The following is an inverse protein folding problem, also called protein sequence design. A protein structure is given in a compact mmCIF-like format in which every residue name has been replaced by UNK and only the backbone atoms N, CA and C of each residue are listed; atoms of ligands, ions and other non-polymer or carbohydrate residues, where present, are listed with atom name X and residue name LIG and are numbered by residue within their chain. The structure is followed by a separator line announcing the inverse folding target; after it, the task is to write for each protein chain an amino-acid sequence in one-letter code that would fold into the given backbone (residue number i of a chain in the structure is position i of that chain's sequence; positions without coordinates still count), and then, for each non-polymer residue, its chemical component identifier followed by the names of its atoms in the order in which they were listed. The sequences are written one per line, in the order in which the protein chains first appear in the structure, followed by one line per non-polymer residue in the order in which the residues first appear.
data_IF_837942801783
#
_entry.id   IF_837942801783
#
_cell.length_a   1.000
_cell.length_b   1.000
_cell.length_c   1.000
_cell.angle_alpha   90.00
_cell.angle_beta   90.00
_cell.angle_gamma   90.00
#
_symmetry.space_group_name_H-M   'P 1'
#
loop_
_entity.id
_entity.type
_entity.pdbx_description
1 polymer ?
#
# COMPACT_ATOMS: atom_id res chain seq x y z
N UNK A 1 -29.65 -41.85 -100.22
CA UNK A 1 -30.70 -42.53 -101.18
C UNK A 1 -30.69 -43.57 -100.44
N UNK A 2 -31.48 -44.71 -100.90
CA UNK A 2 -32.12 -45.99 -100.98
C UNK A 2 -32.76 -46.71 -101.53
N UNK A 3 -32.48 -47.88 -101.81
CA UNK A 3 -33.27 -48.21 -102.89
C UNK A 3 -34.80 -48.59 -102.25
N UNK A 4 -36.05 -49.27 -103.17
CA UNK A 4 -37.51 -49.27 -103.09
C UNK A 4 -37.01 -50.97 -102.36
N UNK A 5 -37.27 -50.97 -101.70
CA UNK A 5 -36.99 -53.02 -100.76
C UNK A 5 -38.00 -54.29 -102.18
N UNK A 6 -39.13 -53.25 -102.98
CA UNK A 6 -39.79 -54.12 -103.67
C UNK A 6 -39.43 -54.20 -105.39
N UNK A 7 -38.89 -52.62 -105.90
CA UNK A 7 -38.75 -52.43 -107.20
C UNK A 7 -37.71 -52.02 -107.28
N UNK A 8 -36.52 -51.87 -106.41
CA UNK A 8 -35.50 -51.45 -106.58
C UNK A 8 -35.38 -49.72 -107.08
N UNK A 9 -36.30 -48.81 -107.10
CA UNK A 9 -36.51 -47.85 -107.76
C UNK A 9 -35.83 -46.66 -106.84
N UNK A 10 -35.32 -45.53 -106.94
CA UNK A 10 -34.55 -44.72 -105.96
C UNK A 10 -35.75 -43.83 -104.81
N UNK A 11 -35.70 -44.34 -103.67
CA UNK A 11 -36.66 -43.66 -102.93
C UNK A 11 -35.53 -42.52 -101.19
N UNK A 12 -36.21 -41.04 -102.02
CA UNK A 12 -35.54 -39.85 -101.39
C UNK A 12 -36.06 -40.36 -99.87
N UNK A 13 -34.88 -40.18 -98.93
CA UNK A 13 -35.34 -40.04 -97.73
C UNK A 13 -35.27 -39.18 -97.38
N UNK A 14 -36.62 -38.39 -96.24
CA UNK A 14 -36.35 -37.29 -95.49
C UNK A 14 -35.72 -37.07 -94.46
N UNK A 15 -34.97 -35.98 -94.50
CA UNK A 15 -33.92 -35.89 -93.08
C UNK A 15 -35.02 -35.66 -92.56
N UNK A 16 -35.16 -36.52 -91.16
CA UNK A 16 -36.25 -36.26 -89.80
C UNK A 16 -36.05 -37.28 -89.15
N UNK A 17 -36.81 -37.16 -87.66
CA UNK A 17 -36.45 -38.29 -86.80
C UNK A 17 -37.90 -39.24 -87.43
N UNK A 18 -38.07 -40.12 -88.13
CA UNK A 18 -39.09 -40.87 -88.40
C UNK A 18 -38.47 -42.23 -89.42
N UNK A 19 -39.15 -43.73 -88.95
CA UNK A 19 -38.90 -44.52 -89.92
C UNK A 19 -38.47 -44.38 -91.35
N UNK A 20 -37.58 -44.49 -91.65
CA UNK A 20 -36.86 -44.66 -92.90
C UNK A 20 -37.91 -45.22 -93.88
N UNK A 21 -38.02 -44.51 -95.19
CA UNK A 21 -39.19 -44.82 -96.33
C UNK A 21 -38.61 -46.00 -96.61
N UNK A 22 -38.98 -47.33 -96.81
CA UNK A 22 -38.64 -48.37 -97.64
C UNK A 22 -38.41 -48.63 -98.47
N UNK A 23 -40.28 -47.71 -98.92
CA UNK A 23 -40.79 -48.54 -100.10
C UNK A 23 -41.18 -46.88 -101.24
N UNK A 24 -41.03 -47.19 -102.56
CA UNK A 24 -41.10 -46.05 -103.30
C UNK A 24 -42.59 -45.35 -103.32
N UNK A 25 -42.84 -43.68 -102.92
CA UNK A 25 -44.11 -43.51 -102.99
C UNK A 25 -44.96 -43.25 -104.43
N UNK A 26 -44.15 -43.31 -105.32
CA UNK A 26 -45.17 -43.48 -106.80
C UNK A 26 -45.57 -44.82 -107.25
N UNK A 27 -45.83 -45.51 -106.39
CA UNK A 27 -46.39 -47.01 -106.79
C UNK A 27 -47.07 -47.74 -105.38
N UNK A 28 -48.29 -48.91 -105.58
CA UNK A 28 -48.06 -49.68 -104.43
C UNK A 28 -47.44 -50.89 -104.21
N UNK A 29 -45.99 -50.24 -104.53
CA UNK A 29 -44.72 -51.00 -103.84
C UNK A 29 -45.23 -52.00 -102.27
N UNK A 30 -45.71 -50.94 -101.51
CA UNK A 30 -45.98 -51.75 -100.03
C UNK A 30 -46.94 -51.90 -99.51
N UNK A 31 -47.98 -51.56 -100.70
CA UNK A 31 -49.40 -52.86 -100.53
C UNK A 31 -48.94 -54.07 -100.88
N UNK A 32 -48.46 -54.28 -102.21
CA UNK A 32 -47.84 -55.39 -103.31
C UNK A 32 -46.86 -56.13 -101.88
N UNK A 33 -45.62 -55.67 -101.40
CA UNK A 33 -45.10 -56.25 -100.19
C UNK A 33 -45.97 -57.21 -99.50
N UNK A 34 -46.61 -56.08 -99.37
CA UNK A 34 -47.98 -56.14 -97.94
C UNK A 34 -48.90 -57.60 -98.01
N UNK A 35 -49.24 -57.58 -99.09
CA UNK A 35 -50.01 -58.73 -99.97
C UNK A 35 -48.92 -59.92 -100.29
N UNK A 36 -47.94 -59.98 -100.48
CA UNK A 36 -46.95 -61.08 -100.77
C UNK A 36 -46.59 -61.62 -99.53
N UNK A 37 -46.27 -60.81 -98.39
CA UNK A 37 -45.69 -61.40 -96.85
C UNK A 37 -47.10 -61.59 -96.50
N UNK A 38 -48.39 -61.61 -96.62
CA UNK A 38 -49.76 -61.76 -96.11
C UNK A 38 -49.86 -62.76 -96.83
N UNK A 39 -49.60 -62.81 -98.29
CA UNK A 39 -49.64 -64.42 -98.80
C UNK A 39 -48.62 -65.92 -98.36
N UNK A 40 -47.58 -65.20 -98.03
CA UNK A 40 -46.17 -66.11 -98.07
C UNK A 40 -47.04 -66.65 -96.43
N UNK A 41 -47.31 -65.95 -95.28
CA UNK A 41 -47.91 -66.41 -94.04
C UNK A 41 -48.73 -67.03 -93.97
N UNK A 42 -49.79 -67.21 -94.84
CA UNK A 42 -50.86 -67.72 -95.30
C UNK A 42 -50.88 -69.14 -95.73
N UNK A 43 -49.81 -69.13 -96.43
CA UNK A 43 -49.54 -70.58 -97.32
C UNK A 43 -49.53 -71.56 -96.00
N UNK A 44 -50.08 -72.62 -96.11
CA UNK A 44 -49.71 -73.93 -95.45
C UNK A 44 -49.20 -75.00 -95.59
N UNK A 45 -48.35 -75.45 -94.60
CA UNK A 45 -47.33 -76.35 -94.62
C UNK A 45 -45.94 -75.81 -94.43
N UNK A 46 -44.96 -75.96 -94.15
CA UNK A 46 -43.45 -75.33 -93.81
C UNK A 46 -43.07 -74.13 -94.22
N UNK A 47 -43.58 -73.87 -95.57
CA UNK A 47 -42.65 -72.89 -96.37
C UNK A 47 -43.85 -71.68 -95.61
N UNK A 48 -44.73 -71.32 -94.83
CA UNK A 48 -45.39 -70.24 -94.20
C UNK A 48 -45.43 -70.25 -92.14
N UNK A 49 -45.24 -71.36 -92.31
CA UNK A 49 -44.24 -71.56 -90.80
C UNK A 49 -42.89 -71.45 -90.96
N UNK A 50 -42.01 -71.22 -91.60
CA UNK A 50 -40.82 -70.66 -91.88
C UNK A 50 -40.74 -68.98 -91.53
N UNK A 51 -41.68 -68.74 -92.95
CA UNK A 51 -41.88 -66.96 -93.29
C UNK A 51 -42.31 -66.44 -91.77
N UNK A 52 -42.97 -67.36 -91.07
CA UNK A 52 -43.83 -66.76 -89.97
C UNK A 52 -42.31 -67.02 -88.69
N UNK A 53 -41.42 -67.38 -88.75
CA UNK A 53 -40.25 -67.75 -88.12
C UNK A 53 -38.99 -66.49 -88.63
N UNK A 54 -38.87 -66.18 -89.77
CA UNK A 54 -38.00 -65.25 -90.26
C UNK A 54 -38.43 -63.95 -89.85
N UNK A 55 -40.02 -63.86 -90.27
CA UNK A 55 -40.33 -62.68 -89.43
C UNK A 55 -40.05 -62.20 -87.79
N UNK A 56 -40.33 -63.14 -87.11
CA UNK A 56 -40.16 -62.97 -85.41
C UNK A 56 -38.60 -63.13 -85.21
N UNK A 57 -37.19 -63.48 -86.16
CA UNK A 57 -35.95 -63.68 -86.38
C UNK A 57 -35.70 -61.73 -86.30
N UNK A 58 -36.60 -61.76 -87.63
CA UNK A 58 -36.32 -59.87 -87.44
C UNK A 58 -36.77 -59.20 -87.19
N UNK A 59 -37.92 -59.16 -85.85
CA UNK A 59 -37.96 -58.77 -84.85
C UNK A 59 -37.33 -58.90 -83.99
N UNK A 60 -36.86 -60.22 -83.32
CA UNK A 60 -35.45 -60.10 -82.24
C UNK A 60 -34.42 -59.34 -82.39
N UNK A 61 -34.38 -59.69 -84.35
CA UNK A 61 -32.95 -59.01 -84.30
C UNK A 61 -33.30 -57.27 -84.25
N UNK A 62 -33.99 -56.47 -84.78
CA UNK A 62 -34.16 -55.21 -84.54
C UNK A 62 -34.77 -54.73 -83.02
N UNK A 63 -34.92 -55.48 -82.81
CA UNK A 63 -35.09 -55.43 -81.00
C UNK A 63 -33.49 -55.21 -80.13
N UNK A 64 -32.86 -56.82 -80.49
CA UNK A 64 -31.68 -56.90 -80.06
C UNK A 64 -30.84 -56.04 -80.70
N UNK A 65 -30.70 -55.07 -81.56
CA UNK A 65 -30.11 -54.32 -82.65
C UNK A 65 -30.04 -52.99 -81.48
N UNK A 66 -31.81 -52.56 -81.32
CA UNK A 66 -31.86 -51.53 -80.98
C UNK A 66 -31.71 -51.37 -79.33
N UNK A 67 -31.41 -52.30 -78.78
CA UNK A 67 -30.84 -52.28 -77.04
C UNK A 67 -29.65 -52.23 -77.56
N UNK A 68 -28.82 -53.18 -78.42
CA UNK A 68 -27.54 -53.23 -78.42
C UNK A 68 -26.79 -52.31 -78.38
N UNK A 69 -27.32 -51.13 -80.09
CA UNK A 69 -26.30 -50.34 -80.49
C UNK A 69 -26.35 -48.99 -79.55
N UNK A 70 -27.34 -48.43 -78.82
CA UNK A 70 -27.26 -47.40 -77.62
C UNK A 70 -26.15 -48.52 -76.38
N UNK A 71 -26.40 -49.55 -76.03
CA UNK A 71 -25.04 -49.48 -75.36
C UNK A 71 -23.28 -49.74 -75.88
N UNK A 72 -23.65 -49.96 -77.27
CA UNK A 72 -22.50 -50.23 -78.03
C UNK A 72 -21.85 -48.76 -78.13
N UNK A 73 -22.96 -47.98 -78.40
CA UNK A 73 -22.01 -46.30 -78.86
C UNK A 73 -21.88 -45.76 -77.35
N UNK A 74 -22.12 -46.37 -76.34
CA UNK A 74 -21.76 -45.34 -74.81
C UNK A 74 -20.15 -46.49 -74.62
N UNK A 75 -20.03 -47.75 -74.56
CA UNK A 75 -18.91 -48.33 -74.48
C UNK A 75 -18.13 -47.53 -75.51
N UNK A 76 -18.35 -47.73 -76.93
CA UNK A 76 -17.40 -46.91 -77.97
C UNK A 76 -17.22 -45.65 -77.26
N UNK A 77 -17.86 -44.94 -76.61
CA UNK A 77 -17.50 -43.45 -75.89
C UNK A 77 -16.93 -43.75 -74.95
N UNK A 78 -16.67 -44.77 -74.49
CA UNK A 78 -16.19 -44.62 -73.11
C UNK A 78 -14.47 -45.27 -73.35
N UNK A 79 -14.64 -46.24 -73.88
CA UNK A 79 -13.61 -47.02 -74.79
C UNK A 79 -12.58 -46.76 -75.52
N UNK A 80 -13.09 -45.12 -76.19
CA UNK A 80 -12.71 -44.62 -77.47
C UNK A 80 -11.15 -43.57 -76.07
N UNK A 81 -10.29 -43.60 -77.03
CA UNK A 81 -8.99 -42.91 -76.47
C UNK A 81 -9.42 -41.39 -76.02
N UNK A 82 -10.42 -41.07 -76.46
CA UNK A 82 -10.85 -39.32 -75.89
C UNK A 82 -12.12 -39.74 -74.80
N UNK A 83 -12.34 -40.54 -74.52
CA UNK A 83 -13.37 -41.01 -73.33
C UNK A 83 -12.53 -41.35 -72.28
N UNK A 84 -11.67 -42.43 -72.30
CA UNK A 84 -10.64 -42.60 -71.65
C UNK A 84 -9.87 -41.44 -70.89
N UNK A 85 -9.11 -41.03 -71.50
CA UNK A 85 -8.63 -39.26 -71.03
C UNK A 85 -9.38 -38.32 -70.47
N UNK A 86 -10.54 -37.82 -70.82
CA UNK A 86 -11.65 -37.48 -70.19
C UNK A 86 -12.17 -38.10 -68.71
N UNK A 87 -12.18 -39.42 -68.54
CA UNK A 87 -12.29 -40.32 -67.23
C UNK A 87 -10.55 -39.93 -66.19
N UNK A 88 -9.68 -39.87 -67.03
CA UNK A 88 -8.33 -39.96 -66.44
C UNK A 88 -8.62 -38.43 -65.84
N UNK A 89 -8.98 -37.47 -66.46
CA UNK A 89 -8.98 -35.97 -66.45
C UNK A 89 -9.37 -35.81 -64.97
N UNK A 90 -10.96 -36.05 -65.38
CA UNK A 90 -11.81 -36.10 -64.07
C UNK A 90 -11.12 -36.73 -62.70
N UNK A 91 -10.51 -38.13 -63.09
CA UNK A 91 -10.07 -38.84 -61.69
C UNK A 91 -9.26 -37.74 -61.15
N UNK A 92 -8.16 -37.29 -61.95
CA UNK A 92 -6.97 -36.44 -61.82
C UNK A 92 -7.84 -35.11 -60.95
N UNK A 93 -9.14 -34.39 -61.50
CA UNK A 93 -9.47 -33.39 -60.98
C UNK A 93 -9.72 -33.52 -59.96
N UNK A 94 -10.62 -34.51 -59.78
CA UNK A 94 -10.80 -35.40 -57.86
C UNK A 94 -9.73 -35.38 -57.34
N UNK A 95 -8.74 -35.98 -57.44
CA UNK A 95 -7.74 -36.10 -56.76
C UNK A 95 -6.76 -35.01 -56.13
N UNK A 96 -7.04 -34.01 -57.63
CA UNK A 96 -6.43 -32.88 -57.39
C UNK A 96 -6.81 -32.01 -55.81
N UNK A 97 -8.18 -32.13 -56.35
CA UNK A 97 -9.06 -31.45 -55.26
C UNK A 97 -9.51 -31.85 -53.97
N UNK A 98 -9.10 -33.30 -53.61
CA UNK A 98 -9.24 -34.18 -52.26
C UNK A 98 -7.56 -33.75 -52.02
N UNK A 99 -6.29 -33.90 -52.33
CA UNK A 99 -5.42 -33.29 -52.21
C UNK A 99 -5.39 -31.56 -51.52
N UNK A 100 -5.78 -31.10 -52.52
CA UNK A 100 -6.26 -29.43 -51.85
C UNK A 100 -6.57 -29.31 -50.66
N UNK A 101 -8.08 -29.99 -50.23
CA UNK A 101 -8.93 -30.16 -48.96
C UNK A 101 -7.91 -30.79 -47.89
N UNK A 102 -7.15 -31.76 -48.02
CA UNK A 102 -6.39 -32.44 -47.21
C UNK A 102 -5.60 -31.59 -46.70
N UNK A 103 -4.77 -30.76 -47.29
CA UNK A 103 -3.98 -29.74 -47.66
C UNK A 103 -4.21 -28.42 -46.38
N UNK A 104 -4.92 -28.07 -47.13
CA UNK A 104 -6.21 -27.25 -46.21
C UNK A 104 -6.40 -27.21 -44.82
N UNK A 105 -7.24 -28.90 -44.46
CA UNK A 105 -7.35 -29.36 -43.33
C UNK A 105 -6.05 -29.32 -42.61
N UNK A 106 -5.19 -29.66 -43.11
CA UNK A 106 -3.71 -29.78 -42.25
C UNK A 106 -2.98 -28.50 -41.81
N UNK A 107 -3.42 -27.39 -42.79
CA UNK A 107 -3.32 -26.12 -42.43
C UNK A 107 -4.17 -25.68 -40.98
N UNK A 108 -5.10 -25.66 -41.34
CA UNK A 108 -6.18 -25.72 -40.02
C UNK A 108 -5.91 -26.39 -38.99
N UNK A 109 -5.81 -27.57 -39.10
CA UNK A 109 -5.29 -28.26 -37.75
C UNK A 109 -4.04 -27.48 -37.07
N UNK A 110 -2.76 -27.16 -38.25
CA UNK A 110 -1.59 -26.80 -37.47
C UNK A 110 -1.77 -25.27 -36.58
N UNK A 111 -3.11 -24.63 -37.29
CA UNK A 111 -3.44 -23.37 -36.96
C UNK A 111 -3.70 -23.96 -35.63
N UNK A 112 -4.76 -24.21 -35.42
CA UNK A 112 -5.97 -24.81 -34.11
C UNK A 112 -4.65 -25.51 -32.82
N UNK A 113 -3.42 -25.73 -33.67
CA UNK A 113 -2.57 -26.78 -32.68
C UNK A 113 -1.76 -25.18 -31.93
N UNK A 114 -1.33 -24.27 -32.87
CA UNK A 114 -0.66 -22.89 -32.48
C UNK A 114 -2.04 -22.51 -31.83
N UNK A 115 -3.12 -22.06 -31.71
CA UNK A 115 -4.07 -20.92 -30.79
C UNK A 115 -3.87 -21.90 -29.77
N UNK A 116 -4.16 -23.29 -29.44
CA UNK A 116 -4.01 -24.33 -28.47
C UNK A 116 -2.41 -23.68 -27.38
N UNK A 117 -1.61 -24.60 -28.15
CA UNK A 117 -0.76 -24.08 -27.38
C UNK A 117 -0.31 -22.30 -26.76
N UNK A 118 -0.69 -20.86 -27.43
CA UNK A 118 -0.77 -19.92 -27.21
C UNK A 118 -1.59 -19.57 -26.09
N UNK A 119 -2.96 -20.33 -26.13
CA UNK A 119 -3.88 -20.19 -25.02
C UNK A 119 -3.23 -20.72 -23.43
N UNK A 120 -2.92 -21.87 -23.97
CA UNK A 120 -2.40 -22.63 -22.86
C UNK A 120 -1.11 -21.72 -21.95
N UNK A 121 -0.18 -21.78 -22.66
CA UNK A 121 0.49 -20.43 -22.24
C UNK A 121 0.62 -18.87 -21.51
N UNK A 122 -0.36 -18.92 -22.38
CA UNK A 122 -1.73 -17.59 -21.50
C UNK A 122 -1.91 -17.71 -19.80
N UNK A 123 -3.02 -19.01 -19.98
CA UNK A 123 -3.28 -19.75 -18.72
C UNK A 123 -2.46 -19.56 -17.92
N UNK A 124 -1.14 -20.40 -18.36
CA UNK A 124 -0.06 -20.65 -17.39
C UNK A 124 0.51 -19.31 -17.10
N UNK A 125 0.83 -18.33 -17.63
CA UNK A 125 1.59 -16.80 -17.53
C UNK A 125 0.46 -16.68 -16.76
N UNK A 126 -0.59 -16.22 -16.28
CA UNK A 126 -1.93 -15.91 -15.49
C UNK A 126 -2.28 -16.58 -14.08
N UNK A 127 -2.19 -17.77 -14.33
CA UNK A 127 -2.22 -18.41 -12.97
C UNK A 127 -0.79 -18.49 -12.22
N UNK A 128 0.44 -18.17 -12.63
CA UNK A 128 1.62 -17.94 -12.10
C UNK A 128 1.57 -16.84 -11.59
N UNK A 129 1.30 -15.47 -12.58
CA UNK A 129 0.52 -14.32 -11.94
C UNK A 129 -0.34 -14.44 -10.24
N UNK A 130 -1.34 -14.60 -10.45
CA UNK A 130 -2.44 -15.11 -9.54
C UNK A 130 -1.36 -15.87 -8.33
N UNK A 131 -0.69 -16.64 -8.63
CA UNK A 131 -0.16 -17.58 -7.72
C UNK A 131 0.77 -16.47 -6.62
N UNK A 132 1.61 -15.53 -7.38
CA UNK A 132 2.47 -14.64 -6.98
C UNK A 132 1.92 -13.59 -6.37
N UNK A 133 0.65 -12.80 -6.45
CA UNK A 133 -0.24 -12.06 -5.82
C UNK A 133 -0.82 -12.83 -4.68
N UNK A 134 -1.51 -14.24 -4.76
CA UNK A 134 -1.51 -14.93 -3.57
C UNK A 134 -0.30 -14.83 -2.37
N UNK A 135 0.63 -15.26 -2.90
CA UNK A 135 2.17 -15.28 -1.68
C UNK A 135 1.81 -13.85 -1.67
N UNK A 136 2.13 -13.16 -2.49
CA UNK A 136 2.46 -11.28 -1.50
C UNK A 136 1.39 -11.03 -0.64
N UNK A 137 -0.01 -11.29 -1.07
CA UNK A 137 -1.04 -11.39 -0.24
C UNK A 137 -1.06 -12.14 1.43
N UNK A 138 -0.34 -12.80 0.90
CA UNK A 138 -0.08 -13.67 2.56
C UNK A 138 1.11 -13.20 3.42
N UNK A 139 1.72 -12.84 2.63
CA UNK A 139 3.10 -12.58 3.30
C UNK A 139 2.91 -11.48 3.54
N UNK A 140 2.13 -10.59 3.27
CA UNK A 140 1.73 -8.74 3.83
C UNK A 140 0.54 -9.07 5.03
N UNK A 141 -0.14 -10.07 4.93
CA UNK A 141 -1.21 -10.43 5.47
C UNK A 141 -0.05 -10.93 7.05
N UNK A 142 0.82 -12.08 6.98
CA UNK A 142 1.57 -12.32 7.88
C UNK A 142 2.70 -11.17 8.98
N UNK A 143 3.15 -10.39 7.64
CA UNK A 143 3.36 -9.29 8.32
C UNK A 143 2.67 -8.60 9.12
N UNK A 144 1.46 -8.27 8.83
CA UNK A 144 0.33 -7.46 9.59
C UNK A 144 -0.17 -7.56 10.90
N UNK A 145 -0.33 -9.09 10.72
CA UNK A 145 0.01 -9.76 11.97
C UNK A 145 0.82 -9.61 12.92
N UNK A 146 2.17 -10.14 12.28
CA UNK A 146 3.03 -9.87 13.48
C UNK A 146 3.03 -8.62 14.40
N UNK A 147 2.54 -7.37 13.55
CA UNK A 147 3.28 -6.11 13.70
C UNK A 147 1.89 -5.79 14.92
N UNK A 148 0.30 -6.11 14.29
CA UNK A 148 -0.33 -6.30 15.14
C UNK A 148 -0.21 -7.00 17.15
N UNK A 149 0.60 -8.18 16.79
CA UNK A 149 1.54 -9.05 17.92
C UNK A 149 2.01 -8.27 18.59
N UNK A 150 3.28 -7.28 17.84
CA UNK A 150 4.09 -6.53 18.52
C UNK A 150 3.66 -5.48 18.93
N UNK A 151 2.50 -4.97 18.70
CA UNK A 151 1.55 -3.34 19.50
C UNK A 151 1.52 -4.03 20.22
N UNK A 152 0.44 -5.13 20.30
CA UNK A 152 -0.59 -5.53 21.39
C UNK A 152 0.70 -6.07 23.06
N UNK A 153 1.75 -6.63 22.71
CA UNK A 153 2.76 -6.59 23.18
C UNK A 153 2.96 -5.31 23.98
N UNK A 154 3.98 -4.33 23.54
CA UNK A 154 3.80 -3.31 23.89
C UNK A 154 2.80 -2.02 24.60
N UNK A 155 1.59 -2.51 24.19
CA UNK A 155 0.46 -1.90 24.57
C UNK A 155 0.67 -2.33 25.94
N UNK A 156 1.19 -4.04 26.14
CA UNK A 156 0.67 -4.81 27.56
C UNK A 156 1.53 -4.50 28.88
N UNK A 157 2.78 -4.02 28.04
CA UNK A 157 3.81 -3.41 28.59
C UNK A 157 3.79 -2.13 29.27
N UNK A 158 3.52 -1.31 28.58
CA UNK A 158 3.62 0.41 29.07
C UNK A 158 1.98 -0.46 29.98
N UNK A 159 1.09 -1.01 29.98
CA UNK A 159 -0.18 -1.08 30.73
C UNK A 159 0.60 -1.52 32.26
N UNK A 160 1.41 -2.56 32.23
CA UNK A 160 1.73 -2.81 33.24
C UNK A 160 3.07 -2.03 34.06
N UNK A 161 4.06 -0.98 33.18
CA UNK A 161 4.45 -0.25 33.88
C UNK A 161 4.06 1.29 34.60
N UNK A 162 2.86 1.31 33.49
CA UNK A 162 2.01 2.24 34.34
C UNK A 162 0.96 1.68 35.84
N UNK A 163 1.04 0.45 35.94
CA UNK A 163 0.33 -0.47 37.10
C UNK A 163 1.67 -0.19 38.14
N UNK A 164 2.99 -0.34 37.99
CA UNK A 164 3.95 -0.29 39.09
C UNK A 164 4.34 0.94 39.03
N UNK A 165 4.34 2.37 37.91
CA UNK A 165 4.20 3.47 38.77
C UNK A 165 2.95 3.90 39.49
N UNK A 166 1.82 3.97 38.95
CA UNK A 166 0.76 4.14 40.11
C UNK A 166 0.94 3.50 41.40
N UNK A 167 1.14 1.96 41.59
CA UNK A 167 1.44 1.76 42.69
C UNK A 167 2.57 2.09 43.83
N UNK A 168 3.51 2.35 43.09
CA UNK A 168 4.63 2.93 43.72
C UNK A 168 4.09 4.81 44.25
N UNK A 169 3.56 4.87 43.77
CA UNK A 169 2.99 6.48 43.72
C UNK A 169 2.27 6.95 44.91
N UNK A 170 1.40 5.34 44.69
CA UNK A 170 0.17 5.18 46.04
C UNK A 170 0.96 5.01 47.38
N UNK A 171 2.23 4.25 47.08
CA UNK A 171 3.05 4.13 48.58
C UNK A 171 3.84 5.43 48.77
N UNK A 172 4.19 5.93 47.95
CA UNK A 172 4.46 7.29 48.48
C UNK A 172 4.18 8.68 49.15
N UNK A 173 2.50 8.37 48.24
CA UNK A 173 1.79 9.13 48.82
C UNK A 173 1.29 9.09 50.40
N UNK A 174 0.91 7.48 50.53
CA UNK A 174 0.70 7.13 51.67
C UNK A 174 1.94 7.23 52.60
N UNK A 175 3.02 7.33 52.82
CA UNK A 175 3.97 7.12 53.49
C UNK A 175 4.44 8.91 53.63
N UNK A 176 4.08 9.56 52.46
CA UNK A 176 4.23 11.29 53.23
C UNK A 176 3.30 11.70 54.04
N UNK A 177 1.83 11.00 53.46
CA UNK A 177 0.15 10.92 54.33
C UNK A 177 1.16 10.54 55.93
N UNK A 178 1.89 9.89 56.27
CA UNK A 178 2.13 9.22 57.57
C UNK A 178 2.93 9.85 58.04
N UNK A 179 4.08 10.37 57.19
CA UNK A 179 5.27 11.38 57.61
C UNK A 179 4.58 12.52 58.33
N UNK A 180 3.65 13.40 57.19
CA UNK A 180 2.81 14.69 57.96
C UNK A 180 2.04 14.22 59.20
N UNK A 181 0.82 13.13 59.46
CA UNK A 181 0.30 12.85 60.28
C UNK A 181 1.69 12.63 61.75
N UNK A 182 2.51 11.82 61.32
CA UNK A 182 3.39 12.12 62.48
C UNK A 182 4.34 13.48 62.97
N UNK A 183 4.14 14.71 62.21
CA UNK A 183 5.06 15.14 62.39
C UNK A 183 4.22 16.35 62.70
N UNK A 184 2.40 16.02 62.48
CA UNK A 184 1.87 17.19 62.83
C UNK A 184 1.34 16.57 64.90
N UNK A 185 1.55 15.54 64.89
CA UNK A 185 1.39 14.63 66.16
C UNK A 185 2.75 15.10 66.92
N UNK A 186 3.48 15.29 66.42
CA UNK A 186 4.59 15.69 67.35
C UNK A 186 5.05 17.44 67.41
N UNK A 187 4.03 18.14 66.71
CA UNK A 187 3.96 19.52 66.71
C UNK A 187 3.00 19.64 67.97
N UNK A 188 1.97 18.70 68.31
CA UNK A 188 0.74 19.12 68.86
C UNK A 188 1.65 18.54 70.16
N UNK A 189 2.38 17.49 70.19
CA UNK A 189 2.85 17.32 71.82
C UNK A 189 3.94 18.10 72.28
N UNK A 190 4.71 19.11 71.12
CA UNK A 190 5.56 19.99 71.68
C UNK A 190 4.97 21.44 71.88
N UNK A 191 4.17 21.32 71.94
CA UNK A 191 2.65 22.59 71.68
C UNK A 191 2.44 22.17 73.43
N UNK A 192 1.67 21.00 73.64
CA UNK A 192 1.17 20.57 75.06
C UNK A 192 2.63 20.82 75.98
N UNK A 193 3.67 20.71 75.30
CA UNK A 193 4.83 20.11 76.51
C UNK A 193 5.72 22.26 77.07
N UNK A 194 5.38 22.62 75.63
CA UNK A 194 5.45 24.22 76.07
C UNK A 194 4.39 24.87 77.10
N UNK A 195 2.76 24.56 76.57
CA UNK A 195 1.71 24.86 77.45
C UNK A 195 2.13 24.64 78.87
N UNK A 196 2.41 23.49 79.17
CA UNK A 196 2.66 22.57 80.52
C UNK A 196 3.79 23.52 81.47
N UNK A 197 5.08 23.64 80.68
CA UNK A 197 6.43 24.66 80.39
C UNK A 197 5.85 25.89 80.79
N UNK A 198 4.94 26.45 80.47
CA UNK A 198 4.50 27.48 80.82
C UNK A 198 3.75 27.92 81.89
N UNK A 199 2.75 26.74 82.15
CA UNK A 199 1.97 26.92 83.28
C UNK A 199 2.62 26.87 84.37
N UNK A 200 3.58 25.82 84.24
CA UNK A 200 4.77 25.65 85.42
C UNK A 200 5.16 26.98 85.90
N UNK A 201 5.91 27.80 84.85
CA UNK A 201 6.54 28.30 84.90
C UNK A 201 5.58 29.72 85.70
N UNK A 202 4.57 29.72 85.34
CA UNK A 202 3.97 31.09 85.70
C UNK A 202 3.40 30.25 87.25
N UNK A 203 3.00 29.06 87.27
CA UNK A 203 2.80 28.89 88.99
C UNK A 203 4.46 29.43 89.47
N UNK A 204 5.28 29.20 89.11
CA UNK A 204 6.46 29.23 89.90
C UNK A 204 6.43 30.96 89.84
N UNK A 205 6.32 31.52 89.15
CA UNK A 205 6.17 33.23 89.28
C UNK A 205 5.45 33.90 90.12
N UNK A 206 4.13 33.14 90.08
CA UNK A 206 3.27 33.32 91.07
C UNK A 206 3.50 33.25 92.49
N UNK A 207 4.29 31.98 92.50
CA UNK A 207 4.94 31.65 93.66
C UNK A 207 5.95 32.86 93.99
N UNK A 208 6.55 32.70 93.59
CA UNK A 208 7.96 33.38 93.58
C UNK A 208 7.40 34.86 94.05
N UNK A 209 6.12 35.50 93.38
CA UNK A 209 5.69 36.93 93.63
C UNK A 209 5.34 37.29 94.85
N UNK A 210 4.18 36.01 95.49
CA UNK A 210 3.72 36.08 97.01
C UNK A 210 4.91 35.52 97.89
N UNK A 211 5.78 34.83 97.67
CA UNK A 211 7.21 35.14 98.42
C UNK A 211 7.62 36.49 98.59
N UNK A 212 8.43 37.31 97.33
CA UNK A 212 8.31 38.50 96.88
C UNK A 212 7.53 39.17 98.00
N UNK A 213 6.16 38.97 98.08
CA UNK A 213 5.33 39.76 98.85
C UNK A 213 4.97 39.92 99.89
N UNK A 214 5.26 38.63 100.69
CA UNK A 214 5.21 38.46 102.09
C UNK A 214 6.83 38.81 102.65
N UNK A 215 8.13 38.55 101.88
CA UNK A 215 9.31 38.85 102.39
C UNK A 215 9.22 41.02 102.29
N UNK A 216 8.55 41.46 100.92
CA UNK A 216 8.26 42.79 101.49
C UNK A 216 7.24 42.97 102.51
N UNK A 217 6.05 42.30 103.34
CA UNK A 217 5.49 42.72 103.98
C UNK A 217 6.06 42.65 105.46
N UNK A 218 7.11 41.25 105.23
CA UNK A 218 8.10 41.00 106.41
C UNK A 218 8.85 42.36 106.86
N UNK A 219 9.16 42.55 105.81
CA UNK A 219 10.04 43.77 105.53
C UNK A 219 9.87 45.13 106.25
N UNK A 220 8.70 45.39 105.65
CA UNK A 220 7.46 46.49 106.09
C UNK A 220 7.11 46.39 107.56
N UNK A 221 6.80 45.06 107.86
CA UNK A 221 6.68 45.16 109.59
C UNK A 221 7.84 45.40 110.05
N UNK A 222 8.89 44.21 109.90
CA UNK A 222 10.30 44.85 110.62
C UNK A 222 10.83 46.39 110.25
N UNK A 223 10.36 46.69 109.41
CA UNK A 223 10.34 48.36 108.90
C UNK A 223 9.92 48.99 110.03
N UNK A 224 8.19 49.05 110.25
CA UNK A 224 7.36 49.68 111.22
C UNK A 224 8.19 49.11 112.52
N UNK A 225 8.19 48.15 112.72
CA UNK A 225 8.70 47.62 114.08
C UNK A 225 10.21 48.31 114.41
N UNK A 226 10.90 48.68 113.11
CA UNK A 226 12.24 49.11 113.80
C UNK A 226 11.98 50.44 114.01
N UNK A 227 10.77 51.10 113.40
CA UNK A 227 10.45 52.56 113.13
C UNK A 227 9.75 53.45 114.12
N UNK A 228 8.83 52.35 114.80
CA UNK A 228 8.37 52.37 116.15
C UNK A 228 9.62 51.99 117.47
N UNK A 229 10.44 50.95 117.62
CA UNK A 229 11.54 51.14 117.73
C UNK A 229 12.08 52.36 118.46
N UNK A 230 12.57 52.92 116.68
CA UNK A 230 13.48 54.07 117.07
C UNK A 230 12.49 54.90 117.31
N UNK A 231 11.75 55.39 117.29
CA UNK A 231 10.06 56.51 118.14
C UNK A 231 10.80 56.56 119.92
N UNK A 232 10.46 55.21 120.11
CA UNK A 232 11.27 54.73 121.41
C UNK A 232 12.37 54.89 121.81
N UNK A 233 13.32 55.14 121.26
CA UNK A 233 14.70 55.31 121.13
C UNK A 233 15.13 56.50 121.07
N UNK A 234 14.24 57.03 120.43
CA UNK A 234 14.33 58.65 120.05
C UNK A 234 13.36 59.49 120.96
N UNK A 235 12.64 58.64 122.06
CA UNK A 235 12.17 59.68 123.11
C UNK A 235 13.32 58.96 124.15
N UNK A 236 14.27 57.90 124.53
CA UNK A 236 15.01 57.45 125.46
C UNK A 236 16.63 57.89 124.55
N UNK A 237 17.02 58.03 123.76
CA UNK A 237 17.85 59.25 122.85
C UNK A 237 17.95 60.64 123.14
N UNK A 238 16.42 61.28 123.40
CA UNK A 238 16.93 62.53 123.68
C UNK A 238 17.17 62.55 125.00
N UNK A 239 17.26 61.90 125.70
CA UNK A 239 17.84 61.52 127.18
C UNK A 239 19.57 61.24 127.10
N UNK A 240 19.53 60.31 126.13
CA UNK A 240 21.39 59.86 126.47
C UNK A 240 22.01 60.39 124.77
N UNK A 241 21.42 61.37 124.45
CA UNK A 241 22.54 62.40 122.93
C UNK A 241 22.52 63.29 124.05
N UNK A 242 22.67 63.98 125.22
CA UNK A 242 23.18 64.53 125.99
C UNK A 242 24.12 64.27 126.65
N UNK A 243 24.55 63.34 126.65
CA UNK A 243 25.51 62.67 127.42
C UNK A 243 26.29 61.48 126.50
N UNK A 244 26.34 61.41 125.03
CA UNK A 244 27.35 60.55 124.45
C UNK A 244 27.76 61.15 122.61
N UNK A 245 27.14 62.35 122.98
CA UNK A 245 27.94 63.40 121.40
C UNK A 245 29.26 63.94 122.19
N UNK A 246 29.97 62.96 122.86
CA UNK A 246 30.88 63.66 123.50
C UNK A 246 32.24 62.14 123.09
N UNK A 247 31.91 61.13 122.80
CA UNK A 247 32.87 60.09 123.29
C UNK A 247 32.81 59.14 122.25
N UNK A 248 32.48 58.50 121.06
CA UNK A 248 32.49 57.02 120.76
C UNK A 248 32.51 57.29 119.43
N UNK A 249 31.64 57.43 118.73
CA UNK A 249 31.53 57.09 117.57
C UNK A 249 32.32 57.68 116.03
N UNK A 250 33.30 58.43 116.46
CA UNK A 250 34.26 58.67 115.28
C UNK A 250 34.60 57.49 114.90
N UNK A 251 34.52 56.42 115.51
CA UNK A 251 35.18 54.67 114.65
C UNK A 251 35.18 53.84 114.35
N UNK A 252 33.65 54.30 113.92
CA UNK A 252 32.91 53.27 113.54
C UNK A 252 32.63 53.52 111.63
N UNK A 253 32.83 54.96 111.31
CA UNK A 253 32.93 55.20 109.95
C UNK A 253 33.87 54.74 108.94
N UNK A 254 35.03 54.17 109.66
CA UNK A 254 36.03 54.05 108.34
C UNK A 254 36.44 52.30 108.33
N UNK A 255 35.48 51.32 109.11
CA UNK A 255 35.79 49.75 108.32
C UNK A 255 34.51 49.55 107.59
N UNK A 256 33.48 50.45 107.24
CA UNK A 256 32.20 50.11 106.32
C UNK A 256 32.68 50.65 105.07
N UNK A 257 33.71 51.04 104.84
CA UNK A 257 34.21 51.47 102.94
C UNK A 257 35.02 50.53 102.92
N UNK A 258 35.66 49.85 102.77
CA UNK A 258 36.57 48.92 102.96
C UNK A 258 35.84 47.72 102.04
N UNK A 259 34.68 46.99 102.73
CA UNK A 259 33.84 45.76 102.37
C UNK A 259 33.11 46.37 100.89
N UNK A 260 32.74 47.45 101.05
CA UNK A 260 32.00 48.11 99.57
C UNK A 260 32.44 48.04 98.53
N UNK A 261 33.96 47.66 98.95
CA UNK A 261 34.78 48.31 97.42
C UNK A 261 35.21 46.50 96.91
N UNK A 262 35.47 45.29 97.73
CA UNK A 262 35.72 44.50 96.88
C UNK A 262 34.90 43.61 96.48
N UNK A 263 33.75 43.81 96.54
CA UNK A 263 32.02 43.32 96.13
C UNK A 263 32.24 44.04 94.95
N UNK A 264 32.19 45.32 94.51
CA UNK A 264 32.48 46.17 93.32
C UNK A 264 33.19 45.71 92.52
N UNK A 265 34.34 45.14 92.96
CA UNK A 265 35.46 44.70 91.62
C UNK A 265 35.15 43.49 91.09
N UNK A 266 34.44 42.21 91.89
CA UNK A 266 34.17 41.19 91.58
C UNK A 266 33.10 40.66 90.94
N UNK A 267 32.05 42.01 90.46
CA UNK A 267 31.25 42.03 89.59
C UNK A 267 31.71 42.64 88.39
N UNK A 268 32.84 43.65 88.54
CA UNK A 268 33.41 44.22 87.11
C UNK A 268 33.97 43.11 86.64
N UNK A 269 34.61 42.18 87.20
CA UNK A 269 35.76 41.11 86.50
C UNK A 269 34.51 39.90 85.77
N UNK A 270 33.38 39.92 86.42
CA UNK A 270 32.85 38.83 86.05
C UNK A 270 31.61 39.76 84.72
N UNK A 271 31.51 40.80 84.82
CA UNK A 271 30.84 41.73 83.41
C UNK A 271 31.97 41.38 82.74
N UNK A 272 33.16 41.84 82.70
CA UNK A 272 34.17 41.56 81.70
C UNK A 272 34.66 40.04 80.99
N UNK A 273 33.97 39.23 81.78
CA UNK A 273 34.70 37.94 81.56
C UNK A 273 33.54 37.32 80.48
N UNK A 274 32.29 37.94 81.26
CA UNK A 274 30.89 37.81 80.19
C UNK A 274 30.99 38.55 78.66
N UNK A 275 31.40 39.93 78.69
CA UNK A 275 31.79 40.46 77.54
C UNK A 275 32.63 39.65 76.76
N UNK A 276 33.61 39.18 77.33
CA UNK A 276 34.65 38.92 76.07
C UNK A 276 34.51 37.07 75.22
N UNK A 277 33.23 36.55 76.55
CA UNK A 277 32.91 35.87 76.39
C UNK A 277 31.65 35.58 74.82
N UNK A 278 30.80 36.47 75.17
CA UNK A 278 30.04 37.42 74.28
C UNK A 278 30.74 37.71 72.99
N UNK A 279 31.45 38.31 72.92
CA UNK A 279 32.75 38.91 71.91
C UNK A 279 33.41 37.61 71.21
N UNK A 280 34.07 36.64 71.68
CA UNK A 280 34.02 35.43 71.26
C UNK A 280 33.27 34.28 70.82
N UNK A 281 32.01 34.40 71.02
CA UNK A 281 30.53 33.88 70.47
C UNK A 281 30.17 34.62 69.38
N UNK A 282 30.22 36.05 69.29
CA UNK A 282 29.70 37.10 68.05
C UNK A 282 30.85 36.72 67.16
N UNK A 283 32.19 36.69 67.70
CA UNK A 283 32.88 36.58 66.50
C UNK A 283 33.20 35.27 65.95
N UNK A 284 32.75 34.33 66.49
CA UNK A 284 32.43 32.77 65.55
C UNK A 284 31.07 32.56 64.86
N UNK A 285 30.54 33.45 65.43
CA UNK A 285 29.03 33.61 64.40
C UNK A 285 29.35 34.55 63.06
N UNK A 286 29.93 35.24 63.41
CA UNK A 286 30.60 36.05 62.29
C UNK A 286 31.19 35.91 61.60
N UNK A 287 32.61 34.89 61.80
CA UNK A 287 33.18 33.68 60.83
C UNK A 287 32.58 33.03 60.33
N UNK A 288 31.55 31.98 60.98
CA UNK A 288 30.46 30.67 60.43
C UNK A 288 29.53 31.45 59.53
N UNK A 289 28.77 33.01 59.69
CA UNK A 289 28.22 33.35 59.07
C UNK A 289 29.02 34.03 57.33
N UNK A 290 30.17 34.29 57.53
CA UNK A 290 30.72 34.73 56.51
C UNK A 290 31.73 33.27 55.58
N UNK A 291 31.58 32.56 56.26
CA UNK A 291 31.97 30.90 56.14
C UNK A 291 30.78 30.84 55.00
N UNK A 292 29.55 30.30 55.66
CA UNK A 292 28.20 30.68 54.74
C UNK A 292 27.97 31.02 54.04
N UNK A 293 28.30 32.92 53.63
CA UNK A 293 28.15 33.83 52.78
C UNK A 293 29.23 33.07 51.61
N UNK A 294 30.82 32.70 52.08
CA UNK A 294 31.08 32.16 50.98
C UNK A 294 30.82 30.75 50.24
N UNK A 295 30.52 29.82 50.96
CA UNK A 295 30.40 28.89 50.73
C UNK A 295 28.62 28.98 49.77
N UNK A 296 27.87 30.14 49.74
CA UNK A 296 26.98 30.31 48.95
C UNK A 296 27.31 30.92 47.60
N UNK A 297 28.34 31.57 48.16
CA UNK A 297 28.47 32.48 46.62
C UNK A 297 29.27 31.54 45.62
N UNK A 298 29.73 30.00 46.47
CA UNK A 298 30.78 29.06 45.23
C UNK A 298 29.72 29.05 44.87
N UNK A 299 28.64 27.98 45.35
CA UNK A 299 27.65 27.25 45.24
C UNK A 299 26.90 28.50 44.04
N UNK A 300 26.77 29.27 44.32
CA UNK A 300 25.72 30.19 43.07
C UNK A 300 26.67 30.92 42.00
N UNK A 301 27.66 30.59 41.79
CA UNK A 301 28.67 30.75 41.02
C UNK A 301 29.01 29.62 40.36
N UNK A 302 29.18 28.18 40.73
CA UNK A 302 28.65 27.04 40.32
C UNK A 302 27.09 26.25 39.43
N UNK A 303 26.48 26.88 39.70
CA UNK A 303 25.01 27.23 39.28
C UNK A 303 25.02 27.94 38.34
N UNK A 304 25.49 29.33 38.51
CA UNK A 304 25.56 30.09 36.96
C UNK A 304 26.38 29.20 36.00
N UNK A 305 27.59 28.81 36.33
CA UNK A 305 28.17 27.89 35.20
C UNK A 305 27.85 26.67 34.54
N UNK A 306 26.62 26.09 35.59
CA UNK A 306 26.24 24.99 34.89
C UNK A 306 24.78 25.18 34.05
N UNK A 307 24.69 26.60 34.40
CA UNK A 307 23.30 27.12 33.47
C UNK A 307 23.70 27.58 32.16
N UNK A 308 25.09 28.28 32.21
CA UNK A 308 25.81 28.58 31.09
C UNK A 308 26.48 27.30 30.38
N UNK A 309 26.63 26.06 31.00
CA UNK A 309 27.19 25.23 30.30
C UNK A 309 26.09 24.68 29.73
N UNK A 310 24.81 24.53 29.85
CA UNK A 310 23.86 23.77 29.50
C UNK A 310 22.84 24.77 28.30
N UNK A 311 23.47 26.25 28.81
CA UNK A 311 23.06 27.08 27.73
C UNK A 311 23.26 27.17 26.21
N UNK A 312 24.60 27.04 25.82
CA UNK A 312 25.66 26.61 25.21
C UNK A 312 25.84 24.82 24.46
N UNK A 313 25.71 24.27 25.55
CA UNK A 313 24.90 23.34 24.93
C UNK A 313 23.31 22.80 24.07
N UNK A 314 22.77 23.42 24.82
CA UNK A 314 21.01 24.01 24.10
C UNK A 314 21.51 24.58 22.80
N UNK A 315 22.09 25.40 22.72
CA UNK A 315 22.16 26.72 21.62
C UNK A 315 23.27 26.03 20.13
N UNK A 316 24.24 24.56 20.70
CA UNK A 316 25.01 24.03 20.30
C UNK A 316 24.08 22.87 19.24
N UNK A 317 23.15 22.21 20.28
CA UNK A 317 22.03 21.84 19.77
C UNK A 317 21.12 21.72 18.71
N UNK A 318 20.67 22.93 18.77
CA UNK A 318 20.12 24.00 17.84
C UNK A 318 20.82 24.50 16.70
N UNK A 319 22.08 24.94 16.44
CA UNK A 319 22.47 25.29 15.31
C UNK A 319 22.86 23.51 14.85
N UNK A 320 23.46 22.65 15.43
CA UNK A 320 23.42 21.14 14.71
C UNK A 320 21.95 20.95 14.11
N UNK A 321 20.88 20.78 14.91
CA UNK A 321 19.55 20.94 13.96
C UNK A 321 19.32 21.49 13.23
N UNK A 322 19.61 23.04 12.95
CA UNK A 322 19.13 24.13 12.16
C UNK A 322 20.55 23.33 10.95
N UNK A 323 21.43 23.07 11.16
CA UNK A 323 22.50 22.72 9.91
C UNK A 323 22.23 21.05 9.15
N UNK A 324 21.38 20.44 10.17
CA UNK A 324 20.87 19.28 9.55
C UNK A 324 19.55 19.67 8.91
N UNK A 325 18.25 20.61 9.24
CA UNK A 325 18.02 20.75 8.26
C UNK A 325 17.85 21.25 7.35
N UNK A 326 19.11 22.24 7.30
CA UNK A 326 19.60 22.71 5.85
C UNK A 326 20.10 22.33 4.79
N UNK A 327 20.94 20.53 5.63
CA UNK A 327 21.14 20.01 4.62
C UNK A 327 20.31 19.21 4.21
N UNK A 328 19.24 18.61 5.02
CA UNK A 328 17.96 17.99 4.13
C UNK A 328 17.43 18.86 3.10
N UNK A 329 16.98 19.81 3.18
CA UNK A 329 16.64 20.68 2.22
C UNK A 329 17.48 20.84 1.15
N UNK A 330 18.79 21.24 1.07
CA UNK A 330 19.54 20.66 -0.04
C UNK A 330 19.21 19.50 -0.66
N UNK A 331 19.42 18.48 0.16
CA UNK A 331 19.53 16.99 -0.73
C UNK A 331 17.97 16.47 -1.08
N UNK A 332 16.99 17.36 -0.55
CA UNK A 332 15.80 17.41 -1.00
C UNK A 332 15.44 18.08 -2.31
N UNK A 333 16.34 19.44 -2.74
CA UNK A 333 16.22 20.36 -3.66
C UNK A 333 16.81 19.84 -4.57
N UNK A 334 18.45 18.95 -4.34
CA UNK A 334 19.29 17.78 -5.83
C UNK A 334 18.22 16.88 -6.08
N UNK A 335 17.00 15.78 -5.02
CA UNK A 335 16.39 15.45 -5.56
C UNK A 335 15.38 15.47 -6.20
N UNK A 336 14.74 16.75 -6.08
CA UNK A 336 13.81 17.31 -7.13
C UNK A 336 14.26 17.46 -8.63
N UNK A 337 15.44 18.06 -8.30
CA UNK A 337 16.46 18.83 -9.72
C UNK A 337 16.54 17.51 -10.58
N UNK A 338 16.89 16.71 -10.04
CA UNK A 338 17.07 14.87 -10.84
C UNK A 338 16.01 15.08 -11.57
N UNK A 339 14.86 14.60 -10.52
CA UNK A 339 13.83 13.97 -11.01
C UNK A 339 13.01 14.96 -11.92
N UNK A 340 13.26 16.20 -12.10
CA UNK A 340 12.98 16.92 -13.31
C UNK A 340 13.63 16.89 -14.34
N UNK A 341 15.05 16.40 -14.37
CA UNK A 341 15.66 16.51 -15.23
C UNK A 341 15.82 15.06 -15.93
N UNK A 342 15.17 13.95 -15.03
CA UNK A 342 14.45 12.59 -15.81
C UNK A 342 13.45 12.37 -16.36
N UNK A 343 12.38 13.78 -15.97
CA UNK A 343 10.91 14.23 -16.78
C UNK A 343 11.37 15.00 -17.96
N UNK A 344 11.94 15.72 -17.89
CA UNK A 344 12.70 16.17 -19.46
C UNK A 344 12.87 15.27 -20.10
N UNK A 345 14.34 14.43 -19.87
CA UNK A 345 14.59 13.04 -20.65
C UNK A 345 13.40 12.24 -21.56
N UNK A 346 12.43 11.92 -20.00
CA UNK A 346 11.89 11.41 -20.56
C UNK A 346 10.15 11.79 -21.49
N UNK A 347 10.31 13.09 -21.55
CA UNK A 347 9.45 13.97 -22.85
C UNK A 347 10.33 13.83 -23.54
N UNK A 348 11.50 14.16 -23.96
CA UNK A 348 12.43 14.60 -25.15
C UNK A 348 12.22 13.24 -25.68
N UNK A 349 12.25 12.26 -24.88
CA UNK A 349 12.11 10.69 -25.48
C UNK A 349 11.08 10.25 -26.41
N UNK A 350 9.89 10.38 -25.69
CA UNK A 350 8.29 10.24 -26.01
C UNK A 350 8.38 11.32 -27.60
N UNK A 351 8.80 12.92 -27.40
CA UNK A 351 9.24 14.04 -28.50
C UNK A 351 9.68 13.42 -29.55
N UNK A 352 10.56 12.48 -29.31
CA UNK A 352 11.68 11.37 -30.55
C UNK A 352 10.66 10.18 -30.84
N UNK A 353 10.09 9.45 -29.82
CA UNK A 353 9.40 8.37 -30.61
C UNK A 353 8.16 8.79 -31.41
N UNK A 354 7.64 9.95 -31.20
CA UNK A 354 6.30 10.46 -30.99
C UNK A 354 6.40 11.10 -33.12
N UNK A 355 7.85 11.80 -32.91
CA UNK A 355 8.43 12.43 -34.27
C UNK A 355 8.78 10.69 -35.27
N UNK A 356 9.32 9.94 -34.79
CA UNK A 356 9.41 8.43 -35.52
C UNK A 356 8.17 7.51 -36.08
N UNK A 357 7.40 7.39 -35.08
CA UNK A 357 5.77 7.60 -35.29
C UNK A 357 5.29 8.23 -36.76
N UNK A 358 4.98 9.63 -36.71
CA UNK A 358 4.72 10.11 -37.34
C UNK A 358 5.33 9.96 -38.65
N UNK A 359 6.96 9.83 -39.13
CA UNK A 359 7.51 9.35 -40.10
C UNK A 359 7.38 8.28 -40.87
N UNK A 360 6.92 6.97 -39.58
CA UNK A 360 6.78 5.66 -40.44
C UNK A 360 5.19 5.79 -40.71
N UNK A 361 3.88 6.70 -39.98
CA UNK A 361 2.74 6.73 -40.40
C UNK A 361 2.82 7.58 -41.99
N UNK A 362 3.54 8.39 -42.13
CA UNK A 362 3.99 9.11 -43.25
C UNK A 362 4.33 7.86 -44.55
N UNK A 363 5.29 7.21 -44.14
CA UNK A 363 5.63 5.98 -45.09
C UNK A 363 4.89 5.09 -45.22
N UNK A 364 4.63 4.62 -44.34
CA UNK A 364 3.03 3.51 -44.51
C UNK A 364 1.49 4.59 -45.37
N UNK A 365 1.44 5.55 -45.46
CA UNK A 365 0.61 6.66 -46.69
C UNK A 365 0.84 6.84 -47.93
N UNK A 366 2.24 6.93 -47.82
CA UNK A 366 2.94 7.02 -49.00
C UNK A 366 3.19 5.50 -49.84
N UNK A 367 3.26 4.14 -49.48
CA UNK A 367 3.11 3.39 -49.84
C UNK A 367 2.10 2.51 -50.09
N UNK A 368 0.86 3.21 -49.56
CA UNK A 368 -0.67 2.93 -49.86
C UNK A 368 -0.78 3.55 -51.22
N UNK A 369 -0.35 5.07 -50.98
CA UNK A 369 -0.87 5.66 -52.52
C UNK A 369 0.21 4.82 -53.61
N UNK A 370 1.59 5.05 -53.59
CA UNK A 370 2.20 3.61 -54.46
C UNK A 370 1.26 2.71 -55.17
N UNK A 371 0.73 1.88 -53.79
CA UNK A 371 0.27 0.58 -54.31
C UNK A 371 -1.36 0.78 -54.89
N UNK A 372 -2.12 1.60 -54.59
CA UNK A 372 -3.20 2.35 -55.11
C UNK A 372 -3.16 3.11 -56.87
N UNK A 373 -1.67 3.34 -57.13
CA UNK A 373 -1.40 4.04 -58.36
C UNK A 373 -1.12 3.27 -58.75
N UNK A 374 -0.25 2.01 -58.21
CA UNK A 374 0.33 0.90 -59.55
C UNK A 374 -1.37 -0.16 -59.38
N UNK A 375 -2.47 -0.08 -58.74
CA UNK A 375 -3.63 -0.85 -58.85
C UNK A 375 -4.58 0.38 -60.28
N UNK A 376 -4.37 1.46 -60.06
CA UNK A 376 -4.91 2.42 -61.23
C UNK A 376 -3.87 1.97 -62.56
N UNK A 377 -2.72 1.90 -62.56
CA UNK A 377 -2.21 1.85 -63.71
C UNK A 377 -2.60 0.47 -64.05
N UNK A 378 -2.46 -0.56 -63.39
CA UNK A 378 -2.82 -2.05 -63.64
C UNK A 378 -4.46 -2.35 -63.94
N UNK A 379 -5.60 -1.43 -63.67
CA UNK A 379 -6.52 -1.49 -63.75
C UNK A 379 -6.64 -1.06 -65.76
N UNK A 380 -5.80 0.40 -65.68
CA UNK A 380 -6.21 0.56 -67.02
C UNK A 380 -5.25 -0.20 -68.03
N UNK A 381 -4.30 -0.62 -68.00
CA UNK A 381 -3.63 -1.84 -68.70
C UNK A 381 -4.36 -2.49 -68.49
N UNK A 382 -5.34 -2.93 -67.94
CA UNK A 382 -6.22 -4.35 -68.31
C UNK A 382 -7.68 -3.65 -69.30
N UNK A 383 -7.69 -2.32 -69.07
CA UNK A 383 -9.02 -1.83 -69.94
C UNK A 383 -8.69 -1.49 -71.24
N UNK A 384 -7.06 -1.53 -71.74
CA UNK A 384 -6.34 -0.96 -72.76
C UNK A 384 -6.18 -2.47 -73.34
N UNK A 385 -6.22 -3.44 -72.66
CA UNK A 385 -5.59 -4.85 -72.97
C UNK A 385 -7.32 -5.09 -73.59
N UNK A 386 -8.37 -5.06 -73.14
CA UNK A 386 -9.64 -5.63 -73.22
C UNK A 386 -10.17 -4.31 -74.27
N UNK A 387 -9.57 -3.09 -74.58
CA UNK A 387 -10.10 -2.52 -75.75
C UNK A 387 -9.07 -3.31 -77.08
N UNK A 388 -8.40 -3.50 -77.04
CA UNK A 388 -7.52 -4.10 -78.11
C UNK A 388 -7.79 -5.31 -78.58
N UNK A 389 -8.42 -6.19 -77.44
CA UNK A 389 -8.90 -7.20 -78.07
C UNK A 389 -10.48 -6.96 -78.79
N UNK A 390 -10.95 -6.57 -78.04
CA UNK A 390 -12.20 -5.44 -78.68
C UNK A 390 -11.93 -5.19 -80.16
N UNK A 391 -11.05 -4.57 -80.71
CA UNK A 391 -10.63 -3.99 -82.28
C UNK A 391 -9.56 -4.86 -82.39
N UNK A 392 -9.52 -5.84 -81.94
CA UNK A 392 -8.79 -7.15 -82.99
C UNK A 392 -10.08 -8.39 -83.29
N UNK A 393 -11.09 -8.29 -83.20
CA UNK A 393 -12.17 -8.94 -83.25
C UNK A 393 -12.38 -8.58 -85.09
N UNK A 394 -12.16 -9.95 -85.91
CA UNK A 394 -12.63 -9.86 -86.86
C UNK A 394 -14.15 -9.60 -87.71
N UNK A 395 -14.44 -8.43 -88.72
CA UNK A 395 -15.88 -8.09 -88.95
C UNK A 395 -16.31 -8.60 -89.56
N UNK A 396 -17.26 -9.99 -89.23
CA UNK A 396 -17.83 -11.03 -90.25
C UNK A 396 -17.89 -10.48 -91.86
N UNK A 397 -17.96 -11.16 -92.33
CA UNK A 397 -18.28 -10.86 -94.14
C UNK A 397 -20.01 -10.53 -94.65
N UNK A 398 -20.09 -9.40 -95.08
CA UNK A 398 -21.67 -9.38 -95.55
C UNK A 398 -21.77 -10.32 -96.88
N UNK A 399 -22.57 -11.03 -96.80
CA UNK A 399 -23.33 -11.77 -98.34
C UNK A 399 -24.25 -12.78 -97.66
#
# INVERSE_FOLDING_TARGET
MRLCRHCGAVVEQRGGRGRPKEYCAQGDCQAAAKREREMRRATPGLEGALARAEELYERMEKGLAAAVSPLAQVLADELSPAGVEARISAMQAEAHTRVAIARTEREQAFEQVRLAREATEHARREREQMRRQAEEAHAERDTALSDAENAREQALAALREAATTERLAKQAAEQATRRATRAEAARDQAVREMEERVETASAEAATARADAARTAQLAEQAGAERDAARTEVRQARRARTEAEQSAAAAAARAQAAEAERDRAQARAEEAERARAEAVGQAARAAADADQASTRASAAEREAAARVRAAGREATARVEAAEAQASARVRAAEEQAASARELERAAAAERDRLSGLLEIERARVQDLRAQVESLRAESAQLRERAVTAELNASPRPPAA
#
